data_IF_541044406362
#
_entry.id   IF_541044406362
#
_cell.length_a   1.000
_cell.length_b   1.000
_cell.length_c   1.000
_cell.angle_alpha   90.00
_cell.angle_beta   90.00
_cell.angle_gamma   90.00
#
_symmetry.space_group_name_H-M   'P 1'
#
loop_
_entity.id
_entity.type
_entity.pdbx_description
1 polymer ?
#
# COMPACT_ATOMS: atom_id res chain seq x y z
N UNK A 1 16.83 16.98 -6.52
CA UNK A 1 17.13 15.31 -7.24
C UNK A 1 15.80 15.59 -7.95
N UNK A 2 15.94 15.13 -9.11
CA UNK A 2 14.84 15.11 -9.99
C UNK A 2 14.09 13.49 -9.88
N UNK A 3 12.44 13.34 -9.32
CA UNK A 3 12.27 12.58 -8.97
C UNK A 3 11.68 11.34 -10.43
N UNK A 4 12.30 10.18 -10.29
CA UNK A 4 11.93 9.30 -10.96
C UNK A 4 10.99 9.55 -12.43
N UNK A 5 9.75 9.82 -11.52
CA UNK A 5 8.67 10.30 -12.35
C UNK A 5 8.93 11.42 -13.32
N UNK A 6 9.30 12.09 -12.88
CA UNK A 6 9.64 13.51 -13.21
C UNK A 6 10.65 13.21 -14.23
N UNK A 7 11.77 12.27 -14.49
CA UNK A 7 12.00 11.68 -15.77
C UNK A 7 11.28 11.06 -17.03
N UNK A 8 10.29 10.16 -16.19
CA UNK A 8 9.37 9.28 -17.35
C UNK A 8 8.90 10.34 -17.90
N UNK A 9 8.02 11.90 -16.78
CA UNK A 9 7.65 12.83 -17.37
C UNK A 9 8.16 13.35 -18.77
N UNK A 10 9.33 14.11 -18.59
CA UNK A 10 10.31 14.86 -19.81
C UNK A 10 10.47 13.55 -21.04
N UNK A 11 10.76 12.27 -20.71
CA UNK A 11 10.86 11.13 -21.97
C UNK A 11 9.25 11.60 -22.28
N UNK A 12 7.85 11.34 -21.96
CA UNK A 12 7.14 11.54 -22.50
C UNK A 12 6.35 12.75 -22.99
N UNK A 13 7.16 14.10 -22.91
CA UNK A 13 7.18 15.30 -23.56
C UNK A 13 7.70 15.02 -25.13
N UNK A 14 8.32 14.02 -25.32
CA UNK A 14 8.53 14.27 -27.16
C UNK A 14 7.31 13.27 -27.69
N UNK A 15 6.51 13.64 -26.85
CA UNK A 15 5.27 12.66 -28.12
C UNK A 15 3.76 13.81 -27.33
N UNK A 16 3.80 14.60 -28.22
CA UNK A 16 2.50 15.31 -27.86
C UNK A 16 0.78 14.51 -27.29
N UNK A 17 0.87 13.32 -27.66
CA UNK A 17 -0.52 12.68 -27.43
C UNK A 17 -0.40 12.16 -26.31
N UNK A 18 0.26 13.17 -25.30
CA UNK A 18 0.16 12.82 -23.84
C UNK A 18 0.18 13.89 -22.98
N UNK A 19 0.09 15.28 -23.79
CA UNK A 19 -0.22 16.17 -22.95
C UNK A 19 -1.32 17.23 -23.64
N UNK A 20 -1.92 17.68 -22.23
CA UNK A 20 -3.04 18.79 -22.83
C UNK A 20 -2.34 20.20 -23.46
N UNK A 21 -3.56 20.97 -24.02
CA UNK A 21 -2.95 21.97 -24.25
C UNK A 21 -1.90 23.11 -23.65
N UNK A 22 -2.22 22.84 -22.13
CA UNK A 22 -2.25 23.40 -21.06
C UNK A 22 -0.66 22.61 -20.63
N UNK A 23 -0.33 21.79 -21.52
CA UNK A 23 1.15 21.34 -20.74
C UNK A 23 1.00 20.32 -19.63
N UNK A 24 -0.31 19.73 -19.03
CA UNK A 24 -0.71 18.64 -18.35
C UNK A 24 -0.29 17.40 -18.95
N UNK A 25 -0.10 15.91 -18.18
CA UNK A 25 -0.05 14.66 -18.38
C UNK A 25 -0.77 14.27 -18.74
N UNK A 26 -1.46 13.90 -19.42
CA UNK A 26 -2.71 12.91 -19.72
C UNK A 26 -2.02 11.38 -19.56
N UNK A 27 -2.60 10.91 -17.94
CA UNK A 27 -2.03 9.85 -17.66
C UNK A 27 -2.84 8.53 -18.31
N UNK A 28 -4.40 9.10 -18.29
CA UNK A 28 -4.94 7.91 -19.06
C UNK A 28 -4.99 7.58 -20.48
N UNK A 29 -4.48 8.59 -21.12
CA UNK A 29 -4.00 8.64 -22.70
C UNK A 29 -2.09 7.60 -22.88
N UNK A 30 -1.19 7.91 -21.50
CA UNK A 30 -0.01 7.37 -21.24
C UNK A 30 -0.12 5.53 -21.43
N UNK A 31 -1.37 5.90 -20.44
CA UNK A 31 -1.60 4.06 -19.71
C UNK A 31 -2.55 3.15 -21.03
N UNK A 32 -3.64 4.14 -21.73
CA UNK A 32 -4.24 3.03 -22.39
C UNK A 32 -2.99 3.08 -23.71
N UNK A 33 -2.80 3.51 -24.25
CA UNK A 33 -1.03 3.23 -25.24
C UNK A 33 -0.01 2.34 -24.58
N UNK A 34 0.13 2.01 -23.28
CA UNK A 34 1.07 1.28 -22.79
C UNK A 34 0.36 -0.29 -22.74
N UNK A 35 -1.17 0.01 -22.54
CA UNK A 35 -1.54 -1.02 -22.34
C UNK A 35 -2.16 -1.64 -24.02
N UNK A 36 -2.24 -1.17 -24.52
CA UNK A 36 -1.90 -1.46 -26.21
C UNK A 36 -0.90 -1.50 -26.77
N UNK A 37 0.43 -1.96 -25.90
CA UNK A 37 1.59 -2.00 -26.39
C UNK A 37 2.50 -0.90 -27.70
N UNK A 38 1.27 0.36 -27.67
CA UNK A 38 2.27 1.65 -28.42
C UNK A 38 3.23 1.33 -28.76
N UNK A 39 3.57 1.17 -30.08
CA UNK A 39 5.23 1.18 -30.57
C UNK A 39 5.95 2.44 -30.48
N UNK A 40 5.32 3.63 -30.04
CA UNK A 40 5.97 4.61 -30.37
C UNK A 40 6.62 5.40 -29.17
N UNK A 41 5.20 4.43 -27.98
CA UNK A 41 5.66 4.95 -26.25
C UNK A 41 6.80 3.82 -26.20
N UNK A 42 6.77 2.14 -26.50
CA UNK A 42 7.32 1.68 -26.01
C UNK A 42 8.91 1.71 -26.07
N UNK A 43 9.22 2.45 -27.69
CA UNK A 43 10.81 3.07 -27.89
C UNK A 43 10.89 3.90 -27.38
N UNK A 44 10.10 4.96 -27.19
CA UNK A 44 11.15 6.12 -26.37
C UNK A 44 10.87 5.94 -24.31
N UNK A 45 10.86 4.99 -24.01
CA UNK A 45 10.86 4.55 -22.77
C UNK A 45 12.12 3.48 -22.93
N UNK A 46 11.70 2.63 -24.13
CA UNK A 46 13.11 1.62 -24.43
C UNK A 46 14.72 2.50 -24.39
N UNK A 47 14.57 3.56 -25.35
CA UNK A 47 15.52 4.60 -25.45
C UNK A 47 16.60 5.17 -24.50
N UNK A 48 16.02 5.35 -23.07
CA UNK A 48 16.22 5.83 -22.00
C UNK A 48 16.73 4.68 -21.36
N UNK A 49 17.92 4.90 -20.13
CA UNK A 49 18.70 4.31 -19.98
C UNK A 49 17.87 3.69 -18.42
N UNK A 50 17.50 4.72 -17.68
CA UNK A 50 16.53 4.36 -16.22
C UNK A 50 15.41 3.76 -16.38
N UNK A 51 14.57 4.29 -17.56
CA UNK A 51 13.05 3.40 -17.80
C UNK A 51 13.49 2.29 -18.33
N UNK A 52 14.61 1.95 -19.11
CA UNK A 52 14.54 0.57 -20.17
C UNK A 52 14.95 -0.42 -18.86
N UNK A 53 16.20 -0.14 -17.66
CA UNK A 53 16.42 -0.49 -17.00
C UNK A 53 15.31 -0.96 -15.87
N UNK A 54 14.18 -0.21 -15.62
CA UNK A 54 13.13 -0.39 -14.82
C UNK A 54 12.30 -0.99 -15.43
N UNK A 55 11.57 -0.89 -16.76
CA UNK A 55 10.16 -1.44 -17.29
C UNK A 55 10.71 -2.41 -18.10
N UNK A 56 11.66 -2.61 -18.66
CA UNK A 56 12.33 -3.92 -19.19
C UNK A 56 13.07 -4.86 -18.96
N UNK A 57 12.43 -6.41 -18.89
CA UNK A 57 13.13 -7.60 -19.20
C UNK A 57 13.77 -8.26 -19.82
N UNK A 58 15.11 -8.64 -20.18
CA UNK A 58 15.58 -9.04 -20.85
C UNK A 58 15.52 -10.75 -20.55
N UNK A 59 14.71 -11.19 -21.82
CA UNK A 59 14.41 -12.67 -21.93
C UNK A 59 15.01 -13.38 -23.00
N UNK A 60 16.11 -13.89 -22.77
CA UNK A 60 16.91 -14.41 -24.11
C UNK A 60 17.15 -13.78 -25.46
N UNK A 61 17.82 -12.51 -24.65
CA UNK A 61 18.31 -11.16 -25.59
C UNK A 61 17.12 -10.59 -26.17
N UNK A 62 15.53 -10.74 -25.97
CA UNK A 62 14.66 -10.24 -25.85
C UNK A 62 13.91 -9.16 -25.13
N UNK A 63 14.02 -7.73 -25.23
CA UNK A 63 13.56 -6.81 -23.95
C UNK A 63 11.89 -6.81 -23.97
N UNK A 64 11.73 -7.32 -22.79
CA UNK A 64 10.07 -7.76 -22.62
C UNK A 64 9.38 -6.18 -22.00
N UNK A 65 8.52 -5.27 -22.20
CA UNK A 65 8.03 -4.56 -21.45
C UNK A 65 6.91 -5.01 -20.53
N UNK A 66 7.13 -4.36 -19.18
CA UNK A 66 6.38 -4.75 -18.26
C UNK A 66 5.46 -3.31 -18.50
N UNK A 67 4.47 -3.58 -18.92
CA UNK A 67 3.12 -2.67 -19.13
C UNK A 67 2.96 -2.60 -17.86
N UNK A 68 2.65 -3.66 -16.77
CA UNK A 68 1.72 -3.40 -15.72
C UNK A 68 2.72 -2.56 -14.80
N UNK A 69 4.03 -2.96 -14.79
CA UNK A 69 4.83 -2.17 -13.38
C UNK A 69 4.78 -0.87 -14.48
N UNK A 70 4.71 -0.18 -15.46
CA UNK A 70 4.62 0.87 -15.88
C UNK A 70 3.00 1.62 -16.13
N UNK A 71 2.20 0.85 -16.01
CA UNK A 71 1.01 1.68 -15.50
C UNK A 71 1.04 1.69 -14.54
N UNK A 72 1.90 0.89 -13.29
CA UNK A 72 1.33 1.54 -11.93
C UNK A 72 2.11 2.98 -11.52
N UNK A 73 3.27 3.06 -12.37
CA UNK A 73 3.70 3.91 -12.17
C UNK A 73 3.02 5.61 -12.61
N UNK A 74 2.39 4.76 -13.73
CA UNK A 74 1.70 6.50 -14.41
C UNK A 74 0.25 6.58 -14.27
N UNK A 75 -0.49 5.47 -13.58
CA UNK A 75 -1.72 5.71 -13.36
C UNK A 75 -1.91 5.25 -11.67
N UNK A 76 -1.17 4.95 -11.10
CA UNK A 76 -1.46 4.53 -9.32
C UNK A 76 -2.46 4.56 -8.83
N UNK A 77 -3.04 3.67 -8.37
CA UNK A 77 -4.85 3.96 -8.07
C UNK A 77 -4.89 2.32 -6.87
N UNK A 78 -3.93 2.05 -6.70
CA UNK A 78 -3.72 1.22 -5.54
C UNK A 78 -3.60 1.37 -3.70
N UNK A 79 -2.74 2.75 -3.45
CA UNK A 79 -2.30 3.17 -2.51
C UNK A 79 -3.22 4.40 -1.90
N UNK A 80 -3.49 4.26 -0.25
CA UNK A 80 -4.00 4.92 0.38
C UNK A 80 -2.88 5.35 1.08
N UNK A 81 -2.10 6.86 1.34
CA UNK A 81 -1.33 7.06 1.48
C UNK A 81 -0.97 7.27 3.08
N UNK A 82 -1.86 6.58 4.29
CA UNK A 82 -1.74 7.44 5.14
C UNK A 82 -2.58 7.02 6.63
N UNK A 83 -1.83 6.93 7.78
CA UNK A 83 -3.19 6.83 8.63
C UNK A 83 -4.09 7.44 9.13
N UNK A 84 -3.55 9.30 8.13
CA UNK A 84 -4.27 10.02 8.40
C UNK A 84 -5.77 10.84 8.04
N UNK A 85 -6.58 11.21 8.41
CA UNK A 85 -7.91 11.19 7.16
C UNK A 85 -7.55 12.79 6.96
N UNK A 86 -6.92 13.22 5.86
CA UNK A 86 -7.69 14.26 4.82
C UNK A 86 -8.59 13.88 3.91
N UNK A 87 -9.53 14.69 3.89
CA UNK A 87 -10.39 14.27 2.48
C UNK A 87 -10.34 15.28 1.32
N UNK A 88 -9.65 14.52 0.49
CA UNK A 88 -9.31 15.88 -0.83
C UNK A 88 -10.15 14.91 -2.01
N UNK A 89 -11.14 15.46 -2.32
CA UNK A 89 -11.90 15.16 -3.69
C UNK A 89 -11.20 15.95 -4.81
N UNK A 90 -10.24 15.19 -5.55
CA UNK A 90 -10.63 15.24 -7.17
C UNK A 90 -11.18 15.39 -8.20
N UNK A 91 -11.82 16.10 -8.90
CA UNK A 91 -12.78 15.96 -9.59
C UNK A 91 -11.73 15.41 -10.98
N UNK A 92 -12.60 14.66 -11.93
CA UNK A 92 -12.16 13.49 -12.77
C UNK A 92 -12.98 13.69 -13.76
N UNK A 93 -13.07 13.71 -14.75
CA UNK A 93 -14.34 13.40 -16.10
C UNK A 93 -14.12 12.39 -16.60
N UNK A 94 -15.57 11.52 -16.13
CA UNK A 94 -15.52 10.19 -16.87
C UNK A 94 -16.97 10.41 -17.78
N UNK A 95 -17.24 8.97 -18.62
CA UNK A 95 -18.27 8.55 -19.03
C UNK A 95 -19.68 8.09 -18.10
N UNK A 96 -21.25 7.98 -18.86
CA UNK A 96 -21.77 7.42 -17.75
C UNK A 96 -21.53 5.98 -17.67
N UNK A 97 -20.41 5.61 -18.01
CA UNK A 97 -20.07 3.50 -18.00
C UNK A 97 -18.62 3.76 -17.09
N UNK A 98 -18.67 4.74 -16.71
CA UNK A 98 -17.04 5.24 -15.90
C UNK A 98 -16.14 4.84 -16.55
N UNK A 99 -15.78 4.85 -18.39
CA UNK A 99 -14.49 5.16 -18.69
C UNK A 99 -14.59 6.61 -18.87
N UNK A 100 -13.13 7.16 -19.07
CA UNK A 100 -12.35 8.37 -18.94
C UNK A 100 -13.24 8.97 -20.16
N UNK A 101 -13.22 10.30 -20.22
CA UNK A 101 -13.45 11.30 -21.10
C UNK A 101 -12.80 11.32 -22.93
N UNK A 102 -11.48 10.64 -22.43
CA UNK A 102 -10.53 10.42 -23.94
C UNK A 102 -11.21 9.39 -24.79
N UNK A 103 -12.25 8.17 -24.31
CA UNK A 103 -12.54 6.82 -24.84
C UNK A 103 -13.77 7.44 -25.27
N UNK A 104 -14.75 7.86 -24.75
CA UNK A 104 -16.32 7.87 -25.07
C UNK A 104 -16.93 9.05 -25.77
N UNK A 105 -16.52 10.06 -25.42
CA UNK A 105 -17.14 11.58 -25.68
C UNK A 105 -18.38 12.15 -24.59
N UNK A 106 -18.68 11.28 -24.13
CA UNK A 106 -19.53 11.76 -23.25
C UNK A 106 -18.92 11.90 -21.93
N UNK A 107 -19.74 12.97 -21.46
CA UNK A 107 -19.38 13.84 -20.11
C UNK A 107 -19.96 13.50 -19.15
N UNK A 108 -19.50 13.33 -17.65
CA UNK A 108 -19.72 13.00 -16.40
C UNK A 108 -19.18 13.63 -15.53
N UNK A 109 -19.32 14.34 -13.99
CA UNK A 109 -18.81 14.75 -13.22
C UNK A 109 -18.45 13.36 -12.41
N UNK A 110 -17.57 12.83 -12.38
CA UNK A 110 -17.01 11.70 -11.32
C UNK A 110 -16.19 12.10 -10.81
N UNK A 111 -15.90 11.70 -9.23
CA UNK A 111 -15.26 11.79 -8.39
C UNK A 111 -14.08 10.25 -7.77
N UNK A 112 -13.30 10.43 -9.28
CA UNK A 112 -12.50 9.03 -9.25
C UNK A 112 -11.84 8.91 -8.10
N UNK A 113 -10.90 9.59 -7.54
CA UNK A 113 -10.56 9.61 -6.18
C UNK A 113 -10.94 10.53 -5.13
N UNK A 114 -10.85 9.55 -4.12
CA UNK A 114 -10.92 9.78 -2.49
C UNK A 114 -9.65 9.77 -1.88
N UNK A 115 -8.65 10.81 -1.99
CA UNK A 115 -8.45 10.50 -0.97
C UNK A 115 -8.45 10.90 0.25
N UNK A 116 -8.59 9.35 0.88
CA UNK A 116 -8.41 9.66 2.39
C UNK A 116 -7.28 9.67 3.14
N UNK A 117 -6.48 10.28 3.69
CA UNK A 117 -5.81 10.24 4.92
C UNK A 117 -6.31 10.34 5.89
N UNK A 118 -6.17 9.54 6.60
CA UNK A 118 -6.49 9.31 8.39
C UNK A 118 -5.71 10.01 9.32
N UNK A 119 -5.76 11.81 9.15
CA UNK A 119 -5.27 13.06 9.86
C UNK A 119 -6.01 12.56 11.40
N UNK A 120 -5.20 12.07 12.49
CA UNK A 120 -5.39 12.64 13.76
C UNK A 120 -6.36 11.28 14.39
N UNK A 121 -6.73 10.22 13.16
CA UNK A 121 -7.92 8.60 13.98
C UNK A 121 -7.11 8.01 14.65
N UNK A 122 -5.43 8.27 15.61
CA UNK A 122 -4.94 7.88 16.51
C UNK A 122 -5.23 8.39 17.66
N UNK A 123 -6.61 9.51 18.25
CA UNK A 123 -6.87 10.02 19.47
C UNK A 123 -8.16 9.52 19.87
N UNK A 124 -8.47 9.75 21.34
CA UNK A 124 -9.65 9.26 21.80
C UNK A 124 -10.89 10.41 20.75
N UNK A 125 -10.28 11.53 20.41
CA UNK A 125 -11.53 12.90 20.22
C UNK A 125 -11.48 12.25 18.94
N UNK A 126 -10.84 11.57 17.84
CA UNK A 126 -11.47 10.97 16.78
C UNK A 126 -12.51 10.27 16.68
N UNK A 127 -12.57 9.15 17.36
CA UNK A 127 -13.73 8.08 17.76
C UNK A 127 -15.22 8.21 16.82
N UNK A 128 -15.36 9.68 17.51
CA UNK A 128 -16.89 10.55 16.82
C UNK A 128 -16.85 10.82 15.44
N UNK A 129 -15.97 10.27 14.32
CA UNK A 129 -16.04 10.28 13.20
C UNK A 129 -17.26 9.22 12.80
N UNK A 130 -18.01 9.44 11.57
CA UNK A 130 -19.07 8.51 10.85
C UNK A 130 -18.31 7.93 9.49
N UNK A 131 -17.26 8.00 9.25
CA UNK A 131 -16.69 8.29 8.18
C UNK A 131 -17.03 7.08 7.04
N UNK A 132 -17.57 6.78 6.29
CA UNK A 132 -17.82 5.50 5.68
C UNK A 132 -16.84 5.20 4.52
N UNK A 133 -15.84 4.64 4.00
CA UNK A 133 -14.79 4.27 3.05
C UNK A 133 -15.01 3.19 2.13
N UNK A 134 -15.22 3.39 0.72
CA UNK A 134 -15.57 2.58 0.10
C UNK A 134 -14.32 1.96 -0.86
N UNK A 135 -13.67 1.29 -1.28
CA UNK A 135 -12.89 0.97 -2.66
C UNK A 135 -11.72 2.15 -2.60
N UNK A 136 -11.36 3.16 -1.68
CA UNK A 136 -10.78 4.22 -2.11
C UNK A 136 -9.46 4.24 -3.15
N UNK A 137 -9.27 5.21 -3.88
CA UNK A 137 -8.17 5.35 -5.10
C UNK A 137 -7.50 6.42 -4.43
N UNK A 138 -6.08 6.43 -4.44
CA UNK A 138 -5.38 7.57 -4.10
C UNK A 138 -4.90 8.47 -5.65
N UNK A 139 -4.69 9.87 -5.30
CA UNK A 139 -3.74 10.43 -6.41
C UNK A 139 -2.94 9.96 -6.67
N UNK A 140 -2.49 9.91 -7.73
CA UNK A 140 -0.76 9.30 -8.23
C UNK A 140 -0.03 10.33 -7.46
N UNK A 141 0.14 11.64 -7.49
CA UNK A 141 0.80 12.33 -6.86
C UNK A 141 1.36 11.55 -5.16
N UNK A 142 -0.06 11.12 -4.22
CA UNK A 142 0.71 10.89 -2.99
C UNK A 142 1.41 9.44 -3.03
N UNK A 143 1.26 8.43 -4.20
CA UNK A 143 1.78 7.87 -4.34
C UNK A 143 3.21 7.84 -4.62
N UNK A 144 3.65 8.75 -5.49
CA UNK A 144 5.17 9.31 -5.94
C UNK A 144 5.53 9.49 -4.09
N UNK A 145 4.79 10.23 -3.26
CA UNK A 145 5.35 10.57 -2.14
C UNK A 145 5.65 9.44 -0.69
N UNK A 146 4.32 8.33 -1.40
CA UNK A 146 4.77 7.34 -0.17
C UNK A 146 6.24 6.57 -0.90
N UNK A 147 6.01 6.39 -1.99
CA UNK A 147 7.54 5.04 -2.82
C UNK A 147 8.66 6.48 -2.76
N UNK A 148 8.78 7.67 -2.67
CA UNK A 148 9.94 8.19 -2.97
C UNK A 148 10.82 7.87 -1.38
N UNK A 149 12.15 7.74 -1.95
CA UNK A 149 13.17 7.96 -1.16
C UNK A 149 12.80 8.17 0.65
N UNK A 150 13.23 7.60 1.65
CA UNK A 150 12.91 8.09 2.66
C UNK A 150 14.51 8.29 3.09
N UNK A 151 15.04 9.86 4.14
CA UNK A 151 15.89 9.55 5.00
C UNK A 151 15.93 9.17 6.24
N UNK A 152 15.54 7.99 7.03
CA UNK A 152 15.73 7.41 8.33
C UNK A 152 16.81 8.62 9.16
N UNK A 153 15.95 9.01 10.35
CA UNK A 153 17.51 10.23 10.99
C UNK A 153 17.24 9.51 12.36
N UNK A 154 18.55 9.53 13.58
CA UNK A 154 18.52 9.10 14.52
C UNK A 154 18.99 7.67 14.63
N UNK A 155 19.70 7.70 13.72
CA UNK A 155 20.37 5.87 13.79
C UNK A 155 21.19 5.86 15.02
N UNK A 156 20.87 4.62 15.78
CA UNK A 156 21.67 4.11 16.61
C UNK A 156 22.09 2.69 16.52
N UNK A 157 23.33 2.32 16.43
CA UNK A 157 23.64 0.84 16.78
C UNK A 157 23.91 0.21 17.88
N UNK A 158 23.24 -0.79 18.36
CA UNK A 158 23.81 -1.38 19.10
C UNK A 158 24.43 -2.76 19.29
N UNK A 159 25.20 -2.71 19.88
CA UNK A 159 26.46 -4.11 19.71
C UNK A 159 26.44 -4.33 20.94
N UNK A 160 27.35 -5.31 20.92
CA UNK A 160 28.06 -6.47 22.59
C UNK A 160 28.47 -5.12 22.94
N UNK A 161 29.40 -3.69 22.59
CA UNK A 161 30.27 -2.95 23.12
C UNK A 161 29.50 -2.19 23.67
N UNK A 162 28.14 -1.38 23.76
CA UNK A 162 27.14 -0.46 23.35
C UNK A 162 26.69 0.35 22.33
N UNK A 163 26.01 1.56 22.94
CA UNK A 163 25.50 1.77 21.40
C UNK A 163 26.30 2.98 20.97
N UNK A 164 26.23 2.99 19.98
CA UNK A 164 27.04 4.03 19.06
C UNK A 164 25.92 4.65 17.94
N UNK A 165 25.82 6.32 18.69
CA UNK A 165 25.05 7.14 17.48
C UNK A 165 26.23 8.18 16.50
N UNK A 166 25.48 8.53 15.52
CA UNK A 166 26.26 9.41 14.35
C UNK A 166 25.90 8.40 13.14
N UNK A 167 27.28 8.80 12.30
CA UNK A 167 26.97 8.24 11.19
C UNK A 167 27.21 6.53 11.49
N UNK A 168 26.37 5.90 11.32
CA UNK A 168 26.18 4.40 11.62
C UNK A 168 25.75 3.97 10.17
N UNK A 169 26.41 3.05 9.81
CA UNK A 169 26.25 2.41 8.33
C UNK A 169 25.41 1.24 8.59
N UNK A 170 24.60 1.20 7.79
CA UNK A 170 23.84 -0.07 7.93
C UNK A 170 24.31 -1.17 7.00
N UNK A 171 24.36 -2.10 7.34
CA UNK A 171 24.90 -3.50 7.24
C UNK A 171 23.51 -4.92 6.47
N UNK A 172 23.89 -5.53 5.60
CA UNK A 172 22.84 -6.56 4.83
C UNK A 172 22.53 -7.83 6.37
N UNK A 173 23.49 -7.95 7.33
CA UNK A 173 23.28 -8.66 8.59
C UNK A 173 22.63 -7.89 9.40
N UNK A 174 22.12 -6.54 9.66
CA UNK A 174 21.30 -6.15 10.76
C UNK A 174 20.45 -6.44 11.03
N UNK A 175 20.18 -6.38 12.16
CA UNK A 175 18.28 -6.39 12.72
C UNK A 175 18.41 -5.23 12.54
N UNK A 176 16.87 -4.47 12.16
CA UNK A 176 16.40 -2.91 11.70
C UNK A 176 15.23 -2.95 12.37
N UNK A 177 15.44 -1.89 13.66
CA UNK A 177 13.96 -1.39 14.41
C UNK A 177 13.88 0.10 13.77
N UNK A 178 12.41 0.59 13.21
CA UNK A 178 12.30 1.42 12.23
C UNK A 178 11.08 2.20 13.45
N UNK A 179 11.08 2.97 13.66
CA UNK A 179 10.47 4.21 14.62
C UNK A 179 9.63 5.05 13.76
N UNK A 180 8.76 5.10 13.76
CA UNK A 180 7.48 5.66 12.84
C UNK A 180 6.16 5.01 12.27
N UNK A 181 5.25 5.78 11.36
CA UNK A 181 4.30 5.53 10.67
C UNK A 181 4.67 4.29 10.09
N UNK A 182 4.02 2.94 10.13
CA UNK A 182 4.88 1.69 9.76
C UNK A 182 4.26 1.50 8.50
N UNK A 183 3.43 2.61 7.49
CA UNK A 183 3.13 2.56 6.10
C UNK A 183 4.37 3.22 5.35
N UNK A 184 5.05 4.03 6.19
CA UNK A 184 5.73 5.04 5.26
C UNK A 184 7.56 4.01 5.69
N UNK A 185 7.51 2.84 6.94
CA UNK A 185 8.16 2.29 7.29
C UNK A 185 8.17 1.24 6.12
N UNK A 186 7.51 0.83 5.98
CA UNK A 186 7.17 -0.47 4.93
C UNK A 186 7.59 0.02 3.60
N UNK A 187 7.22 1.35 3.09
CA UNK A 187 7.22 1.71 2.13
C UNK A 187 8.91 2.03 1.57
N UNK A 188 9.56 2.45 2.56
CA UNK A 188 10.76 2.88 2.67
C UNK A 188 12.03 1.84 2.76
N UNK A 189 11.08 0.41 2.77
CA UNK A 189 12.32 -1.15 2.85
C UNK A 189 12.03 -1.57 1.54
N UNK A 190 10.89 -1.33 0.49
CA UNK A 190 10.79 -1.27 -0.81
C UNK A 190 12.26 -1.61 -1.88
N UNK A 191 13.06 -0.40 -1.66
CA UNK A 191 14.19 -0.26 -2.72
C UNK A 191 15.05 -1.42 -2.52
N UNK A 192 15.18 -1.96 -1.26
CA UNK A 192 15.98 -3.23 -0.24
C UNK A 192 15.62 -4.17 -0.68
N UNK A 193 14.37 -4.20 -0.07
CA UNK A 193 13.33 -5.81 0.20
C UNK A 193 12.55 -6.39 -0.37
N UNK A 194 12.33 -5.28 -1.78
CA UNK A 194 11.24 -6.27 -2.35
C UNK A 194 11.59 -7.35 -3.49
N UNK A 195 10.16 -8.20 -2.54
CA UNK A 195 10.31 -9.62 -3.43
C UNK A 195 11.19 -10.44 -2.58
N UNK A 196 12.42 -9.97 -1.56
CA UNK A 196 12.95 -10.77 -0.57
C UNK A 196 12.59 -11.61 0.76
N UNK A 197 11.44 -10.78 1.28
CA UNK A 197 11.27 -11.26 2.89
C UNK A 197 10.12 -12.44 2.62
N UNK A 198 10.73 -13.33 3.65
CA UNK A 198 10.20 -14.60 3.51
C UNK A 198 9.24 -14.86 4.62
N UNK A 199 9.13 -13.95 5.79
CA UNK A 199 8.32 -14.15 6.68
C UNK A 199 7.72 -12.89 7.01
N UNK A 200 6.61 -12.70 7.30
CA UNK A 200 5.88 -11.51 7.49
C UNK A 200 5.01 -11.73 8.71
N UNK A 201 5.05 -11.09 9.92
CA UNK A 201 3.83 -11.36 10.73
C UNK A 201 3.52 -10.05 11.37
N UNK A 202 2.36 -10.12 11.28
CA UNK A 202 1.34 -8.45 11.82
C UNK A 202 0.45 -8.54 12.86
N UNK A 203 0.33 -8.20 13.97
CA UNK A 203 -0.58 -7.78 14.91
C UNK A 203 -0.90 -6.41 15.23
N UNK A 204 -1.73 -6.59 14.45
CA UNK A 204 -2.37 -4.84 14.25
C UNK A 204 -3.46 -5.12 15.07
N UNK A 205 -4.25 -3.61 15.26
CA UNK A 205 -5.15 -3.17 16.30
C UNK A 205 -6.45 -4.35 16.08
N UNK A 206 -7.11 -5.05 17.14
CA UNK A 206 -7.95 -5.36 16.84
C UNK A 206 -9.33 -4.77 16.50
N UNK A 207 -9.49 -3.41 16.76
CA UNK A 207 -10.65 -2.28 16.89
C UNK A 207 -11.68 -3.32 17.79
N UNK A 208 -11.42 -3.66 19.14
CA UNK A 208 -12.29 -4.06 19.57
C UNK A 208 -13.17 -2.91 20.74
N UNK A 209 -12.51 -1.53 20.38
CA UNK A 209 -13.25 -0.74 21.29
C UNK A 209 -12.88 -0.41 23.00
N UNK A 210 -12.25 -1.29 23.16
CA UNK A 210 -11.97 -1.26 24.67
C UNK A 210 -10.89 -0.26 24.67
N UNK A 211 -11.03 0.87 25.86
CA UNK A 211 -10.25 1.66 26.02
C UNK A 211 -9.03 1.55 27.16
N UNK A 212 -8.78 0.39 26.89
CA UNK A 212 -7.35 -0.15 27.42
C UNK A 212 -6.26 0.15 26.77
N UNK A 213 -6.46 0.59 25.16
CA UNK A 213 -5.09 1.03 24.44
C UNK A 213 -4.56 2.42 24.90
N UNK A 214 -3.30 2.84 24.40
CA UNK A 214 -2.84 4.01 24.53
C UNK A 214 -3.01 4.74 23.55
N UNK A 215 -3.62 3.71 22.65
CA UNK A 215 -4.19 4.26 20.53
C UNK A 215 -5.46 4.13 20.31
N UNK A 216 -6.04 4.44 19.24
CA UNK A 216 -7.05 4.70 19.06
C UNK A 216 -7.53 2.90 18.57
N UNK A 217 -8.91 2.42 19.11
CA UNK A 217 -9.29 1.11 18.82
C UNK A 217 -10.60 0.93 18.43
N UNK A 218 -11.24 2.38 17.93
CA UNK A 218 -12.89 2.00 17.76
C UNK A 218 -12.40 2.92 16.35
N UNK A 219 -12.18 1.76 15.27
CA UNK A 219 -12.18 2.90 13.59
C UNK A 219 -13.55 2.51 13.42
N UNK A 220 -14.39 2.93 12.47
CA UNK A 220 -15.21 2.29 11.61
C UNK A 220 -14.72 1.05 10.51
N UNK A 221 -15.50 0.21 10.41
CA UNK A 221 -14.94 -1.24 10.09
C UNK A 221 -14.40 -1.10 8.63
N UNK A 222 -14.58 0.27 7.61
CA UNK A 222 -14.65 0.85 6.77
C UNK A 222 -13.46 0.95 6.74
N UNK A 223 -12.98 1.85 8.03
CA UNK A 223 -11.66 2.63 7.67
C UNK A 223 -10.60 1.53 8.77
N UNK A 224 -11.01 1.30 9.15
CA UNK A 224 -9.84 -0.56 9.77
C UNK A 224 -9.73 -1.28 8.51
N UNK A 225 -10.53 -1.71 8.11
CA UNK A 225 -10.05 -2.20 6.08
C UNK A 225 -8.89 -1.47 5.14
N UNK A 226 -9.81 -0.35 5.00
CA UNK A 226 -8.82 0.33 4.23
C UNK A 226 -7.53 0.68 4.71
N UNK A 227 -7.35 0.60 6.15
CA UNK A 227 -5.61 1.23 6.47
C UNK A 227 -5.32 -0.02 6.64
N UNK A 228 -5.70 -1.23 6.56
CA UNK A 228 -5.08 -2.85 6.74
C UNK A 228 -4.34 -2.91 5.66
N UNK A 229 -5.29 -2.77 4.45
CA UNK A 229 -5.19 -2.72 2.40
C UNK A 229 -4.09 -2.36 2.19
N UNK A 230 -3.81 -0.86 2.96
CA UNK A 230 -2.81 -0.22 2.27
C UNK A 230 -1.13 -1.01 2.56
N UNK A 231 -1.23 -1.23 3.68
CA UNK A 231 -0.06 -1.96 4.44
C UNK A 231 -0.02 -3.57 4.19
N UNK A 232 -1.01 -4.24 3.85
CA UNK A 232 -0.60 -5.51 3.56
C UNK A 232 -0.52 -5.62 1.67
N UNK A 233 -1.00 -4.63 0.97
CA UNK A 233 -0.53 -4.72 -0.52
C UNK A 233 0.98 -4.33 -0.59
N UNK A 234 1.64 -3.48 0.53
CA UNK A 234 2.98 -3.31 0.51
C UNK A 234 3.76 -4.16 0.81
N UNK A 235 2.94 -5.23 2.14
CA UNK A 235 3.81 -6.48 2.54
C UNK A 235 3.87 -7.66 1.58
N UNK A 236 2.57 -7.46 0.44
CA UNK A 236 2.82 -8.51 -0.52
C UNK A 236 4.37 -7.91 -1.72
N UNK A 237 4.20 -7.07 -1.75
CA UNK A 237 5.60 -6.93 -2.44
C UNK A 237 7.09 -6.98 -1.69
N UNK A 238 7.24 -6.86 -0.33
CA UNK A 238 7.80 -7.47 0.34
C UNK A 238 8.03 -9.03 0.19
N UNK A 239 6.96 -10.01 0.05
CA UNK A 239 7.13 -11.23 0.05
C UNK A 239 7.91 -11.70 -0.95
N UNK A 240 8.76 -12.49 -0.71
CA UNK A 240 9.25 -13.72 -2.23
C UNK A 240 8.51 -14.41 -2.05
N UNK A 241 8.66 -15.22 -3.28
CA UNK A 241 7.64 -15.63 -4.50
C UNK A 241 7.23 -16.98 -3.27
N UNK A 242 8.24 -17.63 -2.41
CA UNK A 242 7.64 -18.55 -1.67
C UNK A 242 7.90 -18.03 -0.24
N UNK A 243 7.81 -16.56 0.20
CA UNK A 243 7.56 -16.49 1.58
C UNK A 243 6.28 -16.27 1.89
N UNK A 244 5.70 -16.04 3.63
CA UNK A 244 4.65 -16.54 4.08
C UNK A 244 4.36 -15.07 5.10
N UNK A 245 3.22 -15.04 4.99
CA UNK A 245 2.60 -14.14 6.37
C UNK A 245 1.03 -14.47 6.87
N UNK A 246 0.87 -14.20 7.95
CA UNK A 246 0.92 -14.19 9.17
C UNK A 246 0.18 -13.15 9.98
N UNK A 247 -1.19 -13.30 9.53
CA UNK A 247 -1.90 -11.89 10.48
C UNK A 247 -2.90 -12.30 12.07
N UNK A 248 -2.40 -11.83 13.12
CA UNK A 248 -3.00 -12.27 14.07
C UNK A 248 -4.31 -11.25 14.33
N UNK A 249 -5.51 -11.50 14.45
CA UNK A 249 -6.36 -10.67 14.73
C UNK A 249 -7.60 -11.38 15.88
N UNK A 250 -8.24 -11.09 16.77
CA UNK A 250 -9.65 -11.55 17.13
C UNK A 250 -10.49 -11.56 16.11
N UNK A 251 -11.89 -12.35 16.93
CA UNK A 251 -13.13 -13.02 16.29
C UNK A 251 -14.06 -11.38 15.26
N UNK A 252 -13.74 -10.22 16.24
CA UNK A 252 -13.92 -8.80 15.54
C UNK A 252 -13.71 -8.50 13.95
N UNK A 253 -12.48 -8.89 13.82
CA UNK A 253 -11.95 -8.48 12.27
C UNK A 253 -11.57 -9.70 11.68
N UNK A 254 -10.91 -10.81 11.93
CA UNK A 254 -10.89 -11.90 11.49
C UNK A 254 -11.63 -12.14 10.42
N UNK A 255 -12.47 -12.23 10.33
CA UNK A 255 -13.06 -12.72 9.07
C UNK A 255 -13.63 -12.02 7.89
N UNK A 256 -13.21 -10.60 8.31
CA UNK A 256 -13.25 -9.09 7.31
C UNK A 256 -12.04 -8.99 6.41
N UNK A 257 -10.53 -9.71 7.71
CA UNK A 257 -9.05 -9.57 7.30
C UNK A 257 -9.17 -10.50 6.09
N UNK A 258 -9.78 -11.87 6.52
CA UNK A 258 -9.70 -13.09 5.54
C UNK A 258 -9.91 -12.61 4.33
N UNK A 259 -11.10 -11.76 3.90
CA UNK A 259 -11.24 -11.49 2.81
C UNK A 259 -10.87 -10.74 1.93
N UNK A 260 -10.47 -9.65 3.28
CA UNK A 260 -9.03 -8.74 2.48
C UNK A 260 -8.35 -9.23 1.57
N UNK A 261 -7.36 -10.48 1.94
CA UNK A 261 -5.98 -11.22 2.06
C UNK A 261 -6.23 -11.92 1.12
N UNK A 262 -7.72 -12.68 1.03
CA UNK A 262 -8.03 -13.61 -0.15
C UNK A 262 -7.87 -12.42 -1.56
N UNK A 263 -8.56 -11.30 -1.18
CA UNK A 263 -8.48 -10.51 -2.49
C UNK A 263 -7.04 -10.05 -2.81
N UNK A 264 -5.87 -10.00 -1.78
CA UNK A 264 -4.75 -9.08 -2.45
C UNK A 264 -3.83 -10.52 -2.62
N UNK A 265 -3.68 -11.35 -1.49
CA UNK A 265 -2.87 -12.52 -1.58
C UNK A 265 -3.31 -13.52 -2.53
N UNK A 266 -4.44 -14.00 -3.02
CA UNK A 266 -5.48 -14.68 -3.62
C UNK A 266 -5.70 -16.09 -2.61
N UNK A 267 -6.87 -16.21 -3.08
CA UNK A 267 -7.36 -17.36 -2.24
C UNK A 267 -6.85 -18.38 -1.92
N UNK A 268 -6.65 -19.17 -3.25
CA UNK A 268 -5.98 -20.42 -3.35
C UNK A 268 -4.39 -20.44 -2.67
N UNK A 269 -3.57 -19.34 -2.10
CA UNK A 269 -2.77 -19.44 -1.33
C UNK A 269 -3.00 -19.06 0.18
N UNK A 270 -4.53 -19.09 0.70
CA UNK A 270 -4.66 -19.56 1.83
C UNK A 270 -4.21 -20.82 2.31
N UNK A 271 -3.34 -20.97 3.76
CA UNK A 271 -2.60 -22.30 3.91
C UNK A 271 -3.48 -22.93 4.95
N UNK A 272 -3.78 -22.03 5.86
CA UNK A 272 -4.34 -22.14 7.64
C UNK A 272 -5.02 -21.26 8.16
N UNK A 273 -5.71 -21.76 9.25
CA UNK A 273 -6.66 -21.25 10.11
C UNK A 273 -5.25 -21.59 11.11
N UNK A 274 -4.72 -20.93 12.20
CA UNK A 274 -4.19 -20.90 13.47
C UNK A 274 -4.80 -20.73 14.69
N UNK A 275 -5.61 -21.34 15.50
CA UNK A 275 -5.72 -20.81 16.40
C UNK A 275 -4.89 -20.60 17.96
N UNK A 276 -4.96 -19.29 18.02
CA UNK A 276 -4.25 -19.02 19.06
C UNK A 276 -4.72 -19.15 20.64
N UNK A 277 -4.76 -20.15 21.29
CA UNK A 277 -4.98 -19.99 22.86
C UNK A 277 -4.69 -19.19 23.61
N UNK A 278 -5.51 -18.15 23.97
CA UNK A 278 -5.17 -17.22 25.09
C UNK A 278 -5.01 -17.08 26.85
N UNK A 279 -5.47 -18.40 26.93
CA UNK A 279 -5.18 -18.77 28.41
C UNK A 279 -6.16 -19.75 29.29
N UNK A 280 -6.40 -19.65 30.42
CA UNK A 280 -7.52 -20.86 30.95
C UNK A 280 -8.59 -19.91 31.17
N UNK A 281 -9.92 -20.47 31.02
CA UNK A 281 -10.90 -19.94 31.34
C UNK A 281 -11.28 -20.19 32.97
N UNK A 282 -10.89 -19.31 33.97
CA UNK A 282 -11.30 -18.78 35.31
C UNK A 282 -11.88 -17.91 36.22
N UNK A 283 -12.44 -17.93 37.02
CA UNK A 283 -13.20 -16.94 37.94
C UNK A 283 -14.46 -16.13 37.26
N UNK A 284 -14.20 -15.15 36.63
CA UNK A 284 -15.53 -14.04 36.54
C UNK A 284 -15.93 -14.28 35.21
N UNK A 285 -15.03 -15.19 34.37
CA UNK A 285 -15.20 -15.05 33.07
C UNK A 285 -16.13 -16.41 32.64
N UNK A 286 -16.17 -16.99 33.72
CA UNK A 286 -17.14 -18.36 33.91
C UNK A 286 -18.58 -18.00 33.87
N UNK A 287 -18.78 -16.62 34.69
CA UNK A 287 -20.05 -16.13 35.18
C UNK A 287 -20.77 -15.80 34.01
N UNK A 288 -20.44 -15.48 33.04
CA UNK A 288 -21.27 -14.85 31.31
C UNK A 288 -21.93 -16.08 31.11
N UNK A 289 -23.26 -15.85 30.77
CA UNK A 289 -24.32 -16.76 30.22
C UNK A 289 -23.88 -17.00 28.70
N UNK A 290 -22.93 -16.02 27.69
CA UNK A 290 -22.90 -16.48 26.30
C UNK A 290 -21.05 -17.58 26.06
N UNK A 291 -21.05 -17.94 25.54
CA UNK A 291 -19.59 -18.20 24.97
C UNK A 291 -18.48 -17.64 24.99
N UNK A 292 -17.64 -18.06 25.89
CA UNK A 292 -16.35 -17.60 26.82
C UNK A 292 -15.18 -17.90 25.49
N UNK A 293 -14.90 -16.42 24.66
CA UNK A 293 -13.65 -16.56 24.12
C UNK A 293 -12.52 -16.51 24.79
N UNK A 294 -11.87 -17.79 24.31
CA UNK A 294 -10.14 -17.89 24.54
C UNK A 294 -9.78 -18.25 23.63
N UNK A 295 -9.42 -17.55 22.68
CA UNK A 295 -8.31 -17.51 21.10
C UNK A 295 -8.95 -16.64 20.37
N UNK A 296 -7.43 -16.19 20.23
CA UNK A 296 -7.09 -15.59 18.52
C UNK A 296 -6.58 -16.31 17.26
N UNK A 297 -7.27 -15.83 16.26
CA UNK A 297 -7.02 -16.44 14.79
C UNK A 297 -5.67 -15.87 14.64
N UNK A 298 -5.20 -16.73 14.10
CA UNK A 298 -3.64 -16.21 12.99
C UNK A 298 -3.98 -16.55 11.40
N UNK A 299 -4.28 -16.04 10.33
CA UNK A 299 -4.67 -16.27 8.77
C UNK A 299 -3.06 -16.34 8.55
N UNK A 300 -3.26 -17.30 7.86
CA UNK A 300 -1.54 -18.22 7.37
C UNK A 300 -1.90 -17.80 5.46
N UNK A 301 -1.72 -17.14 4.80
CA UNK A 301 -1.14 -17.40 3.53
C UNK A 301 0.53 -17.57 3.09
#
# INVERSE_FOLDING_TARGET
MSNFFDAVVDILRQDERFFSPEGELLRNAVYACAMKMDARLIRLLYENEATRARFFTDVDGIAVFDKVGFGWVVNNREFLPDSYTRYKNRIGLTDARGGYLATSGDVELAFPYKDCVLEGGQTKEDQRRTEIFYNETLAPDEIDRLLAPKVLAGAVRYAPGGAAEGDVQFHSGDNLVIQGNNLLAIASLLPVYEGKVRLIYIDPPYNTGTDSFSYNDRFSRSAWLTFLKTRLQLARRLLAPDGAIYVQLDYHQAHYAKVLMDEIFGEENFQREIIWRIGWLSGYKTADNNWIRNHDTILFY
#
